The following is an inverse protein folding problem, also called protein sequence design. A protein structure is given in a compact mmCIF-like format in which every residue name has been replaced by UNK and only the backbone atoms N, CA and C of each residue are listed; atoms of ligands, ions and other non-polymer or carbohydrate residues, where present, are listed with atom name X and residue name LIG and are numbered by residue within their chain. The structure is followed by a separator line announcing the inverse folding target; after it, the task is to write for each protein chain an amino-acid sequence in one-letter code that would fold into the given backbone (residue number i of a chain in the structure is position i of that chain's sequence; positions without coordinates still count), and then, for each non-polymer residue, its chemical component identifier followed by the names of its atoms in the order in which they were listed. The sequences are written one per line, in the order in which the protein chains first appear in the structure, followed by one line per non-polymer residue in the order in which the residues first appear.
data_IF_568292563332
#
_entry.id   IF_568292563332
#
_cell.length_a   1.000
_cell.length_b   1.000
_cell.length_c   1.000
_cell.angle_alpha   90.00
_cell.angle_beta   90.00
_cell.angle_gamma   90.00
#
_symmetry.space_group_name_H-M   'P 1'
#
loop_
_entity.id
_entity.type
_entity.pdbx_description
1 polymer ?
#
# COMPACT_ATOMS: atom_id res chain seq x y z
N UNK A 1 -6.30 -0.92 -13.49
CA UNK A 1 -6.92 -0.74 -14.47
C UNK A 1 -7.06 -2.73 -15.01
N UNK A 2 -7.61 -2.95 -15.86
CA UNK A 2 -8.42 -4.06 -16.32
C UNK A 2 -6.98 -5.13 -16.78
N UNK A 3 -6.90 -6.47 -16.56
CA UNK A 3 -5.73 -7.11 -17.52
C UNK A 3 -5.65 -8.60 -17.50
N UNK A 4 -5.24 -9.29 -17.62
CA UNK A 4 -5.34 -10.28 -18.78
C UNK A 4 -5.35 -11.35 -17.14
N UNK A 5 -5.13 -10.98 -16.19
CA UNK A 5 -5.02 -11.83 -14.72
C UNK A 5 -6.63 -11.46 -14.00
N UNK A 6 -7.06 -10.94 -14.61
CA UNK A 6 -8.73 -10.67 -14.00
C UNK A 6 -9.59 -11.72 -14.18
N UNK A 7 -10.54 -12.14 -13.44
CA UNK A 7 -11.38 -12.67 -14.25
C UNK A 7 -12.50 -12.29 -14.92
N UNK A 8 -12.96 -13.62 -16.04
CA UNK A 8 -13.52 -13.52 -17.82
C UNK A 8 -15.03 -12.15 -17.46
N UNK A 9 -15.50 -12.61 -15.86
CA UNK A 9 -16.63 -12.10 -15.56
C UNK A 9 -16.47 -10.88 -14.95
N UNK A 10 -15.10 -10.19 -14.51
CA UNK A 10 -14.65 -8.95 -14.01
C UNK A 10 -14.78 -7.60 -14.35
N UNK A 11 -15.91 -6.16 -14.11
CA UNK A 11 -15.60 -5.27 -14.90
C UNK A 11 -14.67 -4.30 -13.85
N UNK A 12 -13.96 -3.47 -14.45
CA UNK A 12 -13.52 -2.47 -14.13
C UNK A 12 -14.41 -1.14 -14.06
N UNK A 13 -15.21 -0.95 -13.15
CA UNK A 13 -16.28 0.10 -12.96
C UNK A 13 -15.68 1.48 -11.93
N UNK A 14 -16.19 2.47 -12.20
CA UNK A 14 -16.21 3.82 -11.41
C UNK A 14 -14.67 3.82 -10.21
N UNK A 15 -14.32 4.98 -11.26
CA UNK A 15 -12.83 4.55 -10.31
C UNK A 15 -12.61 5.83 -9.45
N UNK A 16 -12.65 6.02 -8.16
CA UNK A 16 -12.26 6.92 -7.48
C UNK A 16 -10.91 7.17 -7.51
N UNK A 17 -10.30 8.37 -8.25
CA UNK A 17 -9.37 8.82 -8.41
C UNK A 17 -8.67 9.33 -6.56
N UNK A 18 -7.64 9.81 -6.09
CA UNK A 18 -7.02 11.24 -5.24
C UNK A 18 -5.89 11.07 -5.16
N UNK A 19 -4.97 12.11 -5.22
CA UNK A 19 -3.81 12.06 -4.53
C UNK A 19 -3.27 11.61 -3.05
N UNK A 20 -1.80 10.72 -2.80
CA UNK A 20 -1.72 9.80 -1.83
C UNK A 20 -1.46 11.43 -0.97
N UNK A 21 -2.14 11.74 0.04
CA UNK A 21 -2.22 12.38 1.14
C UNK A 21 -0.60 13.41 1.35
N UNK A 22 -0.17 14.57 1.22
CA UNK A 22 1.19 15.39 1.13
C UNK A 22 2.00 14.61 0.70
N UNK A 23 1.72 13.65 -0.92
CA UNK A 23 3.11 13.98 -2.28
C UNK A 23 1.85 13.74 -3.98
N UNK A 24 3.13 13.69 -4.20
CA UNK A 24 2.77 13.82 -5.91
C UNK A 24 2.42 12.35 -6.33
N UNK A 25 2.32 10.97 -5.32
CA UNK A 25 1.63 9.95 -6.12
C UNK A 25 0.22 10.11 -5.99
N UNK A 26 -0.16 8.84 -6.56
CA UNK A 26 -1.38 8.76 -7.59
C UNK A 26 -2.12 7.26 -7.09
N UNK A 27 -3.48 7.71 -6.36
CA UNK A 27 -3.97 6.50 -5.67
C UNK A 27 -5.46 6.61 -6.40
N UNK A 28 -6.24 5.38 -7.01
CA UNK A 28 -6.91 4.83 -7.19
C UNK A 28 -7.89 4.03 -6.70
N UNK A 29 -9.49 3.78 -5.90
CA UNK A 29 -10.36 3.06 -5.69
C UNK A 29 -11.35 2.56 -6.51
N UNK A 30 -10.99 2.04 -7.64
CA UNK A 30 -12.07 1.19 -8.69
C UNK A 30 -12.56 -0.02 -8.04
N UNK A 31 -13.89 0.41 -8.25
CA UNK A 31 -15.10 -0.54 -8.26
C UNK A 31 -15.06 -1.71 -9.00
N UNK A 32 -14.44 -2.78 -8.78
CA UNK A 32 -14.74 -4.27 -9.52
C UNK A 32 -16.06 -5.18 -9.30
N UNK A 33 -16.88 -5.16 -10.25
CA UNK A 33 -18.15 -5.63 -10.86
C UNK A 33 -17.58 -7.14 -10.91
N UNK A 34 -18.13 -7.73 -9.57
CA UNK A 34 -18.24 -9.40 -10.57
C UNK A 34 -19.55 -9.93 -11.03
N UNK A 35 -19.87 -10.05 -12.15
CA UNK A 35 -20.98 -10.32 -12.75
C UNK A 35 -21.34 -11.15 -12.52
N UNK A 36 -21.19 -12.53 -12.24
CA UNK A 36 -21.41 -14.06 -11.80
C UNK A 36 -22.48 -13.84 -10.51
N UNK A 37 -21.96 -12.70 -9.59
CA UNK A 37 -22.42 -12.70 -8.37
C UNK A 37 -23.36 -11.39 -8.24
N UNK A 38 -23.10 -10.55 -9.61
CA UNK A 38 -23.52 -8.80 -9.07
C UNK A 38 -23.60 -8.41 -8.02
N UNK A 39 -22.32 -8.75 -7.69
CA UNK A 39 -21.55 -7.46 -6.17
C UNK A 39 -20.46 -6.58 -7.00
N UNK A 40 -20.20 -5.87 -6.21
CA UNK A 40 -19.45 -4.75 -6.60
C UNK A 40 -18.48 -4.74 -5.05
N UNK A 41 -16.93 -4.85 -5.24
CA UNK A 41 -16.42 -4.07 -3.97
C UNK A 41 -15.52 -3.50 -4.72
N UNK A 42 -14.20 -3.14 -3.75
CA UNK A 42 -13.57 -1.80 -3.84
C UNK A 42 -12.43 -2.31 -3.80
N UNK A 43 -10.93 -1.52 -4.96
CA UNK A 43 -9.80 -2.56 -5.07
C UNK A 43 -9.17 -0.96 -4.97
N UNK A 44 -7.57 -1.42 -4.64
CA UNK A 44 -6.27 -0.47 -4.51
C UNK A 44 -6.01 -0.43 -6.04
N UNK A 45 -5.40 1.23 -6.66
CA UNK A 45 -4.35 0.69 -7.83
C UNK A 45 -3.67 2.43 -7.64
N UNK A 46 -2.28 1.93 -7.77
CA UNK A 46 -1.14 3.28 -7.34
C UNK A 46 -0.39 3.19 -8.62
N UNK A 47 -0.22 4.55 -8.85
CA UNK A 47 0.44 5.27 -9.66
C UNK A 47 1.65 6.38 -9.61
N UNK A 48 2.87 6.15 -10.43
CA UNK A 48 3.86 7.23 -9.72
C UNK A 48 3.67 8.36 -10.64
N UNK A 49 3.11 8.69 -11.70
CA UNK A 49 2.93 9.56 -12.85
C UNK A 49 1.62 10.02 -13.31
N UNK A 50 0.55 9.03 -12.52
CA UNK A 50 -1.01 9.28 -12.94
C UNK A 50 -1.43 8.75 -14.75
N UNK A 51 -0.45 7.94 -14.98
CA UNK A 51 -0.52 7.31 -16.64
C UNK A 51 -0.04 5.89 -16.14
N UNK A 52 0.68 5.32 -15.54
CA UNK A 52 1.07 4.12 -15.67
C UNK A 52 0.49 3.59 -14.18
N UNK A 53 -0.73 2.68 -14.17
CA UNK A 53 -0.88 1.98 -12.79
C UNK A 53 -0.92 0.50 -12.68
N UNK A 54 -0.59 0.49 -11.28
CA UNK A 54 -0.58 -1.02 -11.17
C UNK A 54 -1.25 -1.40 -9.49
N UNK A 55 -2.12 -2.57 -9.88
CA UNK A 55 -2.49 -3.18 -8.52
C UNK A 55 -1.89 -4.06 -8.27
N UNK A 56 -1.32 -3.61 -6.19
CA UNK A 56 -0.57 -4.14 -5.53
C UNK A 56 -1.26 -5.46 -4.68
N UNK A 57 -2.29 -5.38 -5.11
CA UNK A 57 -3.50 -6.53 -4.80
C UNK A 57 -4.45 -6.75 -5.76
N UNK A 58 -5.05 -7.68 -6.25
CA UNK A 58 -6.33 -8.25 -6.47
C UNK A 58 -6.78 -8.59 -5.89
N UNK A 59 -6.86 -8.33 -4.83
CA UNK A 59 -8.07 -8.31 -3.77
C UNK A 59 -9.00 -6.71 -3.54
N UNK A 60 -9.91 -7.23 -2.75
CA UNK A 60 -11.06 -6.29 -1.76
C UNK A 60 -10.06 -4.98 -0.89
N UNK A 61 -9.79 -4.05 -0.94
CA UNK A 61 -9.17 -3.17 -0.20
C UNK A 61 -10.17 -2.52 0.95
N UNK A 62 -11.30 -2.89 0.96
CA UNK A 62 -12.60 -3.17 2.36
C UNK A 62 -13.54 -3.72 1.69
N UNK A 63 -13.77 -4.44 3.04
CA UNK A 63 -14.61 -5.53 3.03
C UNK A 63 -16.24 -4.93 2.53
N UNK A 64 -16.95 -5.77 2.34
CA UNK A 64 -18.47 -5.45 2.22
C UNK A 64 -19.24 -5.94 3.20
N UNK A 65 -18.43 -6.21 4.42
CA UNK A 65 -19.23 -6.47 5.85
C UNK A 65 -19.50 -5.90 6.19
N UNK A 66 -21.05 -5.37 7.18
CA UNK A 66 -21.14 -4.51 7.55
C UNK A 66 -22.22 -5.01 9.34
N UNK A 67 -21.54 -5.01 10.21
CA UNK A 67 -21.79 -5.73 11.27
C UNK A 67 -22.11 -7.40 10.93
N UNK A 68 -23.39 -8.41 11.28
CA UNK A 68 -24.12 -9.41 10.70
C UNK A 68 -24.15 -9.38 8.97
N UNK A 69 -24.14 -8.83 8.22
CA UNK A 69 -24.59 -8.03 7.05
C UNK A 69 -23.56 -8.32 6.26
N UNK A 70 -23.84 -8.67 4.75
CA UNK A 70 -22.85 -7.89 3.44
C UNK A 70 -23.45 -7.39 2.92
N UNK A 71 -23.14 -5.90 2.30
CA UNK A 71 -23.16 -5.69 1.22
C UNK A 71 -23.11 -6.09 -0.15
N UNK A 72 -24.41 -5.84 -1.17
CA UNK A 72 -24.07 -6.48 -2.48
C UNK A 72 -23.22 -5.67 -3.32
N UNK A 73 -23.03 -4.38 -3.15
CA UNK A 73 -22.26 -3.50 -3.67
C UNK A 73 -21.92 -2.31 -2.60
N UNK A 74 -20.48 -1.60 -2.96
CA UNK A 74 -19.81 -1.03 -2.62
C UNK A 74 -19.16 -0.10 -3.30
N UNK A 75 -19.37 1.37 -3.16
CA UNK A 75 -18.80 2.40 -4.12
C UNK A 75 -18.09 3.23 -3.44
N UNK A 76 -16.41 3.65 -3.71
CA UNK A 76 -15.68 4.83 -2.63
C UNK A 76 -16.06 6.21 -3.45
N UNK A 77 -16.14 7.05 -2.41
CA UNK A 77 -15.88 8.53 -2.77
C UNK A 77 -14.83 9.21 -2.89
N UNK A 78 -14.37 10.21 -4.08
CA UNK A 78 -13.25 10.41 -4.20
C UNK A 78 -12.66 10.79 -2.03
N UNK A 79 -11.41 11.23 -2.76
CA UNK A 79 -10.01 11.44 -1.96
C UNK A 79 -10.06 10.67 -0.25
N UNK A 80 -9.25 9.99 -0.19
CA UNK A 80 -8.59 9.47 1.05
C UNK A 80 -8.07 10.76 1.91
N UNK A 81 -8.73 10.84 3.02
CA UNK A 81 -8.01 11.85 3.21
C UNK A 81 -7.59 11.73 5.27
N UNK A 82 -6.42 12.61 5.60
CA UNK A 82 -6.15 12.39 7.02
C UNK A 82 -7.24 12.70 7.69
N UNK A 83 -7.92 11.78 8.75
CA UNK A 83 -8.82 12.62 9.73
C UNK A 83 -8.18 12.51 11.39
N UNK A 84 -7.07 12.48 11.54
CA UNK A 84 -6.35 12.58 12.66
C UNK A 84 -4.59 12.81 12.07
N UNK A 85 -3.76 12.61 13.63
CA UNK A 85 -2.57 12.32 13.09
C UNK A 85 -2.07 10.90 13.15
N UNK A 86 -2.81 10.03 13.37
CA UNK A 86 -2.47 8.67 13.51
C UNK A 86 -3.40 7.85 12.14
N UNK A 87 -4.46 8.62 11.56
CA UNK A 87 -5.76 7.99 10.53
C UNK A 87 -5.75 8.45 9.28
N UNK A 88 -6.05 7.77 8.34
CA UNK A 88 -6.51 8.09 7.09
C UNK A 88 -8.23 7.35 7.05
N UNK A 89 -8.83 8.43 6.21
CA UNK A 89 -10.47 7.50 5.97
C UNK A 89 -10.55 8.23 4.32
N UNK A 90 -11.20 6.91 4.11
CA UNK A 90 -12.17 7.25 2.73
C UNK A 90 -13.46 7.07 2.82
N UNK A 91 -14.04 7.49 2.96
CA UNK A 91 -15.85 7.52 2.53
C UNK A 91 -15.88 6.74 1.75
N UNK A 92 -17.17 5.63 1.43
CA UNK A 92 -17.43 5.04 0.74
C UNK A 92 -19.31 4.91 0.98
N UNK A 93 -20.10 4.62 0.10
CA UNK A 93 -21.40 4.06 0.25
C UNK A 93 -21.60 2.65 0.23
N UNK A 94 -22.42 1.55 0.67
CA UNK A 94 -22.92 0.41 0.41
C UNK A 94 -24.11 0.53 0.53
N UNK A 95 -24.70 -0.38 -0.16
CA UNK A 95 -26.15 -1.08 -0.70
C UNK A 95 -25.97 -2.61 -0.25
N UNK A 96 -27.13 -2.85 0.17
CA UNK A 96 -28.00 -4.62 0.60
C UNK A 96 -28.22 -5.05 -1.21
N UNK A 97 -28.76 -4.19 -2.63
CA UNK A 97 -29.22 -4.14 -3.71
C UNK A 97 -28.31 -4.85 -4.33
N UNK A 98 -28.32 -5.64 -5.17
CA UNK A 98 -27.47 -5.97 -6.15
C UNK A 98 -27.26 -5.49 -7.22
N UNK A 99 -25.87 -5.39 -7.82
CA UNK A 99 -25.95 -4.50 -9.24
C UNK A 99 -26.80 -4.54 -10.43
N UNK A 100 -27.29 -5.41 -10.63
CA UNK A 100 -27.60 -6.17 -11.75
C UNK A 100 -29.35 -5.83 -11.47
N UNK A 101 -29.44 -5.46 -10.40
CA UNK A 101 -31.05 -5.76 -9.70
C UNK A 101 -32.29 -5.59 -11.33
N UNK A 102 -31.86 -4.33 -11.61
CA UNK A 102 -32.49 -4.06 -12.88
C UNK A 102 -33.08 -4.38 -14.03
N UNK A 103 -32.43 -5.99 -14.38
CA UNK A 103 -32.48 -6.95 -14.93
C UNK A 103 -33.56 -8.02 -14.32
N UNK A 104 -33.91 -7.91 -13.63
CA UNK A 104 -35.35 -8.97 -13.19
C UNK A 104 -36.93 -8.35 -13.55
N UNK A 105 -37.13 -9.05 -14.14
CA UNK A 105 -38.73 -8.75 -14.66
C UNK A 105 -39.50 -8.18 -13.62
N UNK A 106 -39.31 -8.53 -12.39
CA UNK A 106 -39.97 -8.73 -11.25
C UNK A 106 -39.70 -7.64 -10.41
N UNK A 107 -38.92 -6.46 -10.81
CA UNK A 107 -38.07 -5.33 -10.30
C UNK A 107 -39.11 -4.59 -10.25
N UNK A 108 -39.74 -4.19 -8.85
CA UNK A 108 -40.57 -3.13 -8.08
C UNK A 108 -39.77 -1.58 -8.50
N UNK A 109 -39.72 -1.12 -9.24
CA UNK A 109 -39.06 0.59 -8.66
C UNK A 109 -39.53 1.34 -7.55
N UNK A 110 -40.86 1.01 -7.38
CA UNK A 110 -41.66 1.77 -5.54
C UNK A 110 -41.20 1.72 -4.74
N UNK A 111 -40.76 -0.08 -4.41
CA UNK A 111 -40.78 -0.58 -3.59
C UNK A 111 -39.42 -0.22 -2.76
N UNK A 112 -38.11 0.26 -3.60
CA UNK A 112 -36.54 0.44 -2.66
C UNK A 112 -36.49 1.49 -2.40
N UNK A 113 -36.59 2.11 -1.17
CA UNK A 113 -35.91 3.02 -0.39
C UNK A 113 -34.78 2.46 -0.45
N UNK A 114 -33.68 3.29 -1.30
CA UNK A 114 -32.53 2.70 -1.84
C UNK A 114 -31.72 3.43 -0.46
N UNK A 115 -31.61 2.64 0.67
CA UNK A 115 -30.60 2.92 1.77
C UNK A 115 -29.47 2.48 1.15
N UNK A 116 -28.82 3.72 0.48
CA UNK A 116 -27.31 4.24 0.88
C UNK A 116 -26.89 3.89 2.18
N UNK A 117 -26.03 3.34 2.29
CA UNK A 117 -25.06 3.99 4.00
C UNK A 117 -24.04 4.41 3.48
N UNK A 118 -23.75 5.51 3.76
CA UNK A 118 -22.62 6.24 3.79
C UNK A 118 -21.60 5.87 5.25
N UNK A 119 -20.08 5.30 4.56
CA UNK A 119 -19.11 5.03 5.79
C UNK A 119 -18.15 5.40 5.63
N UNK A 120 -16.99 5.45 6.65
CA UNK A 120 -15.79 5.61 6.69
C UNK A 120 -14.80 3.92 6.55
N UNK A 121 -13.79 3.80 5.45
CA UNK A 121 -12.92 2.92 5.78
C UNK A 121 -11.88 3.66 6.10
N UNK A 122 -10.97 3.41 7.49
CA UNK A 122 -10.21 3.80 8.09
C UNK A 122 -8.93 2.63 8.23
N UNK A 123 -7.67 3.22 8.23
CA UNK A 123 -6.37 2.83 7.65
C UNK A 123 -5.68 3.82 9.23
N UNK A 124 -4.76 3.16 9.65
CA UNK A 124 -3.91 3.66 10.62
C UNK A 124 -2.91 4.61 9.29
N UNK A 125 -2.05 5.44 9.50
CA UNK A 125 -1.57 6.38 8.53
C UNK A 125 -0.78 5.44 7.47
N UNK A 126 -0.32 5.67 6.23
CA UNK A 126 0.51 5.11 5.27
C UNK A 126 0.41 3.52 5.37
N UNK A 127 -0.96 2.95 5.80
CA UNK A 127 -0.76 1.24 6.23
C UNK A 127 -1.75 1.07 5.13
N UNK A 128 -2.20 1.41 3.73
CA UNK A 128 -2.87 1.05 3.08
C UNK A 128 -2.52 -0.63 2.06
N UNK A 129 -1.07 -1.00 2.06
CA UNK A 129 -0.66 -2.11 1.80
C UNK A 129 0.98 -2.51 2.47
N UNK A 130 1.20 -3.51 2.64
CA UNK A 130 2.39 -3.91 3.18
C UNK A 130 3.00 -5.02 2.37
N UNK A 131 4.52 -4.85 2.23
CA UNK A 131 5.29 -5.85 1.63
C UNK A 131 5.32 -7.01 3.22
N UNK A 132 4.66 -8.47 3.55
CA UNK A 132 4.54 -8.72 4.31
C UNK A 132 5.93 -9.95 4.25
N UNK A 133 6.37 -10.46 5.04
CA UNK A 133 7.16 -11.67 5.46
C UNK A 133 6.43 -12.54 6.12
N UNK A 134 6.22 -13.66 6.25
CA UNK A 134 5.50 -14.56 6.91
C UNK A 134 6.86 -15.29 7.58
N UNK A 135 8.00 -15.94 7.00
CA UNK A 135 9.23 -16.24 7.51
C UNK A 135 9.98 -15.19 7.69
N UNK A 136 10.85 -15.81 7.20
CA UNK A 136 12.58 -14.23 6.51
C UNK A 136 12.15 -14.30 5.02
N UNK A 137 12.21 -13.18 5.19
CA UNK A 137 12.31 -12.59 3.94
C UNK A 137 13.61 -11.28 3.21
N UNK A 138 14.18 -11.38 2.03
CA UNK A 138 14.97 -10.22 2.13
C UNK A 138 14.92 -9.54 0.50
N UNK A 139 15.08 -8.33 0.98
CA UNK A 139 14.94 -7.34 -0.62
C UNK A 139 15.36 -6.12 -0.78
N UNK A 140 15.76 -5.76 -1.69
CA UNK A 140 16.57 -4.48 -2.08
C UNK A 140 15.71 -3.50 -2.75
N UNK A 141 15.58 -2.39 -2.39
CA UNK A 141 14.52 -1.25 -2.53
C UNK A 141 15.42 -0.34 -3.22
N UNK A 142 15.92 -0.32 -4.57
CA UNK A 142 16.60 0.22 -5.63
C UNK A 142 16.35 1.46 -5.90
N UNK A 143 17.01 2.36 -5.37
CA UNK A 143 16.91 3.51 -5.58
C UNK A 143 18.06 4.03 -6.80
N UNK A 144 18.15 4.24 -8.05
CA UNK A 144 18.74 4.67 -9.13
C UNK A 144 18.46 6.06 -9.19
N UNK A 145 19.41 7.04 -9.89
CA UNK A 145 19.61 8.30 -10.57
C UNK A 145 18.35 8.47 -11.32
N UNK A 146 17.78 7.61 -11.64
CA UNK A 146 16.81 7.61 -13.00
C UNK A 146 15.33 7.24 -12.37
N UNK A 147 14.93 6.69 -11.02
CA UNK A 147 13.55 6.06 -10.61
C UNK A 147 13.38 6.42 -9.58
N UNK A 148 14.67 6.99 -8.81
CA UNK A 148 13.95 7.46 -6.77
C UNK A 148 14.90 9.01 -6.51
N UNK A 149 14.76 9.04 -5.31
CA UNK A 149 15.21 10.03 -4.82
C UNK A 149 16.00 10.30 -4.39
N UNK A 150 17.32 11.06 -4.40
CA UNK A 150 18.11 11.56 -3.66
C UNK A 150 18.46 11.20 -1.33
N UNK A 151 18.76 11.12 -1.46
CA UNK A 151 18.52 10.93 -0.23
C UNK A 151 19.14 12.30 0.38
N UNK A 152 18.23 12.74 1.44
CA UNK A 152 18.16 14.16 2.13
C UNK A 152 19.20 14.43 2.92
N UNK A 153 19.86 13.44 3.57
CA UNK A 153 21.16 13.14 4.60
C UNK A 153 20.80 13.35 5.79
N UNK A 154 19.38 13.09 6.37
CA UNK A 154 18.84 12.65 7.44
C UNK A 154 18.91 11.32 8.15
N UNK A 155 17.91 10.94 8.39
CA UNK A 155 17.64 9.67 9.21
C UNK A 155 16.82 9.11 8.32
N UNK A 156 17.38 7.66 7.92
CA UNK A 156 15.97 6.63 7.29
C UNK A 156 15.17 6.13 8.25
N UNK A 157 13.74 5.95 7.60
CA UNK A 157 12.30 6.12 8.54
C UNK A 157 11.70 4.73 8.24
N UNK A 158 11.09 3.79 8.87
CA UNK A 158 10.46 2.84 8.76
C UNK A 158 8.58 3.05 9.05
N UNK A 159 8.15 2.99 8.42
CA UNK A 159 6.26 2.24 9.00
C UNK A 159 6.12 0.65 8.72
N UNK A 160 6.43 0.57 9.96
CA UNK A 160 6.55 -1.42 10.41
C UNK A 160 5.69 -1.55 11.26
N UNK A 161 5.09 -3.39 11.27
CA UNK A 161 4.89 -4.00 12.15
C UNK A 161 5.40 -5.61 12.35
N UNK A 162 5.52 -6.19 13.70
CA UNK A 162 6.13 -6.95 13.81
C UNK A 162 5.19 -7.87 14.53
N UNK A 163 4.98 -9.03 14.10
CA UNK A 163 4.62 -10.19 15.08
C UNK A 163 5.46 -10.43 16.52
N UNK A 164 5.30 -10.99 17.06
CA UNK A 164 5.60 -11.99 18.21
C UNK A 164 7.18 -12.88 17.56
N UNK A 165 8.52 -12.40 18.15
CA UNK A 165 9.48 -13.21 17.75
C UNK A 165 9.96 -12.74 16.04
N UNK A 166 9.25 -11.43 15.31
CA UNK A 166 9.52 -10.93 14.01
C UNK A 166 10.77 -9.87 14.59
N UNK A 167 11.29 -9.95 13.35
CA UNK A 167 12.06 -8.09 13.21
C UNK A 167 12.53 -7.87 12.02
N UNK A 168 13.09 -6.41 12.06
CA UNK A 168 13.55 -6.21 10.59
C UNK A 168 14.93 -5.69 11.13
N UNK A 169 15.84 -5.31 9.93
CA UNK A 169 17.10 -5.23 9.87
C UNK A 169 17.72 -4.29 8.65
N UNK A 170 18.23 -3.16 8.70
CA UNK A 170 18.74 -2.56 7.22
C UNK A 170 19.74 -2.47 6.99
N UNK A 171 20.22 -2.37 5.78
CA UNK A 171 21.35 -2.09 5.35
C UNK A 171 21.47 -1.48 4.25
N UNK A 172 22.59 -0.30 4.06
CA UNK A 172 22.63 0.93 2.82
C UNK A 172 23.56 -0.04 1.93
N UNK A 173 23.14 0.02 0.60
CA UNK A 173 23.85 -0.31 -0.43
C UNK A 173 23.97 0.80 -1.76
N UNK A 174 24.99 0.35 -2.20
CA UNK A 174 25.53 2.17 -3.47
C UNK A 174 23.94 1.10 -4.24
N UNK A 175 23.57 1.73 -5.18
CA UNK A 175 22.23 1.11 -6.15
C UNK A 175 22.99 0.23 -7.37
N UNK A 176 21.87 -0.37 -7.43
CA UNK A 176 22.08 -1.78 -8.54
C UNK A 176 21.95 -0.76 -9.64
N UNK A 177 23.08 -0.82 -10.95
CA UNK A 177 22.98 -0.41 -11.81
C UNK A 177 22.96 -1.34 -13.32
N UNK A 178 21.93 -1.78 -14.08
CA UNK A 178 22.32 -2.61 -15.07
C UNK A 178 23.62 -2.84 -15.70
N UNK A 179 24.46 -2.49 -15.45
CA UNK A 179 26.25 -2.60 -16.04
C UNK A 179 27.24 -3.10 -14.63
N UNK A 180 26.51 -3.43 -13.18
CA UNK A 180 27.17 -3.36 -12.16
C UNK A 180 27.35 -5.14 -12.37
N UNK A 181 28.57 -5.66 -12.03
CA UNK A 181 29.26 -6.92 -12.25
C UNK A 181 28.05 -7.69 -11.26
N UNK A 182 28.26 -9.19 -11.76
CA UNK A 182 27.69 -9.87 -11.44
C UNK A 182 28.55 -10.83 -9.80
N UNK A 183 28.45 -9.53 -9.03
CA UNK A 183 29.08 -9.45 -7.61
C UNK A 183 28.06 -8.99 -6.68
N UNK A 184 28.24 -9.52 -5.51
CA UNK A 184 27.16 -9.04 -4.35
C UNK A 184 27.60 -7.40 -4.10
N UNK A 185 26.92 -6.59 -3.91
CA UNK A 185 27.26 -5.50 -3.33
C UNK A 185 27.20 -5.29 -2.00
N UNK A 186 28.20 -4.83 -1.68
CA UNK A 186 28.61 -4.75 -0.30
C UNK A 186 27.75 -3.82 0.42
N UNK A 187 27.19 -3.93 1.57
CA UNK A 187 27.21 -2.67 2.66
C UNK A 187 27.74 -1.84 2.28
N UNK A 188 27.48 -0.49 2.55
CA UNK A 188 28.21 0.87 3.31
C UNK A 188 28.97 0.54 4.87
N UNK A 189 30.23 0.70 4.63
CA UNK A 189 31.03 0.34 6.02
C UNK A 189 30.25 1.33 7.24
N UNK A 190 29.95 0.60 8.20
CA UNK A 190 28.94 1.02 9.31
C UNK A 190 27.45 1.43 8.56
N UNK A 191 27.41 0.65 7.84
CA UNK A 191 25.47 0.50 7.97
C UNK A 191 25.21 -0.95 6.91
N UNK A 192 25.85 -1.70 7.33
CA UNK A 192 25.50 -3.28 7.12
C UNK A 192 24.61 -3.70 8.38
N UNK A 193 24.16 -5.12 8.00
CA UNK A 193 23.42 -5.77 9.19
C UNK A 193 24.10 -6.18 10.18
N UNK A 194 25.44 -6.28 10.06
CA UNK A 194 26.11 -6.48 11.42
C UNK A 194 26.07 -5.28 12.64
N UNK A 195 25.92 -4.39 12.20
CA UNK A 195 25.88 -2.85 12.62
C UNK A 195 24.19 -2.68 12.83
N UNK A 196 23.75 -2.64 12.00
CA UNK A 196 22.15 -2.18 11.99
C UNK A 196 21.23 -2.99 13.57
N UNK A 197 20.94 -1.77 14.16
CA UNK A 197 20.00 -2.20 15.23
C UNK A 197 18.83 -3.01 14.97
N UNK A 198 18.05 -3.87 15.94
CA UNK A 198 16.97 -4.88 15.32
C UNK A 198 15.78 -3.48 16.10
N UNK A 199 14.78 -3.54 14.84
CA UNK A 199 13.26 -2.69 14.95
C UNK A 199 12.66 -4.34 15.47
N UNK A 200 11.69 -4.44 16.24
CA UNK A 200 10.35 -4.61 16.93
C UNK A 200 9.11 -3.90 16.73
N UNK A 201 8.28 -4.54 17.18
CA UNK A 201 7.02 -3.82 17.16
C UNK A 201 6.35 -2.93 16.42
N UNK A 202 5.25 -1.79 16.91
CA UNK A 202 4.53 -1.71 15.68
C UNK A 202 4.70 -0.03 15.93
N UNK A 203 5.10 0.75 15.07
CA UNK A 203 5.55 2.00 14.56
C UNK A 203 5.16 2.10 13.44
N UNK A 204 4.53 3.79 13.43
CA UNK A 204 4.09 4.23 12.20
C UNK A 204 5.81 5.25 11.92
N UNK A 205 6.21 5.83 12.38
CA UNK A 205 7.76 5.91 11.91
C UNK A 205 8.78 5.80 13.02
N UNK A 206 9.78 5.10 13.08
CA UNK A 206 10.90 4.43 13.41
C UNK A 206 12.09 5.00 12.63
N UNK A 207 13.09 5.47 13.41
CA UNK A 207 14.33 5.97 13.06
C UNK A 207 15.20 4.65 12.75
N UNK A 208 15.74 4.07 11.54
CA UNK A 208 16.65 3.49 11.45
C UNK A 208 18.28 3.66 12.25
N UNK A 209 18.78 2.96 12.69
CA UNK A 209 19.44 3.08 13.51
C UNK A 209 21.05 1.93 13.01
N UNK A 210 22.09 2.18 13.16
CA UNK A 210 23.16 1.50 12.94
C UNK A 210 24.21 1.52 14.41
N UNK A 211 24.18 0.29 15.36
CA UNK A 211 24.61 0.97 16.56
C UNK A 211 24.60 2.26 17.06
N UNK A 212 23.83 2.60 16.95
CA UNK A 212 22.70 3.84 17.46
C UNK A 212 22.94 4.64 17.17
N UNK A 213 23.54 4.83 15.66
CA UNK A 213 23.77 6.23 14.91
C UNK A 213 22.69 5.79 13.52
N UNK A 214 21.65 7.25 13.55
CA UNK A 214 21.38 7.38 12.37
C UNK A 214 21.49 8.48 11.29
N UNK A 215 22.93 8.84 11.34
CA UNK A 215 22.75 10.23 10.55
C UNK A 215 23.04 9.77 8.86
N UNK A 216 22.72 10.46 8.35
CA UNK A 216 23.10 9.93 6.55
C UNK A 216 23.76 10.69 5.65
N UNK A 217 24.07 12.30 6.63
CA UNK A 217 24.39 13.24 6.05
C UNK A 217 25.46 12.90 4.80
N UNK A 218 26.39 11.72 4.91
CA UNK A 218 27.31 11.69 4.16
C UNK A 218 26.97 10.96 2.73
N UNK A 219 25.44 10.58 2.52
CA UNK A 219 24.86 10.32 1.32
C UNK A 219 23.98 11.42 0.92
N UNK A 220 24.14 12.61 1.68
CA UNK A 220 23.39 13.67 0.95
C UNK A 220 23.44 13.99 -0.34
N UNK A 221 22.42 14.10 -1.23
CA UNK A 221 22.17 13.88 -2.63
C UNK A 221 22.75 13.28 -3.58
N UNK A 222 23.00 12.05 -2.97
CA UNK A 222 23.31 10.65 -3.27
C UNK A 222 22.67 9.58 -3.37
N UNK A 223 22.32 9.17 -4.85
CA UNK A 223 20.93 7.84 -4.61
C UNK A 223 21.57 6.76 -3.84
N UNK A 224 21.06 5.87 -2.96
CA UNK A 224 21.48 5.15 -2.08
C UNK A 224 20.21 3.82 -2.12
N UNK A 225 20.57 2.42 -1.97
CA UNK A 225 19.40 1.81 -1.96
C UNK A 225 19.62 1.25 -0.64
N UNK A 226 18.29 0.63 -0.50
CA UNK A 226 17.67 0.19 0.94
C UNK A 226 17.76 -1.58 0.71
N UNK A 227 18.68 -2.59 1.39
CA UNK A 227 18.00 -3.38 1.62
C UNK A 227 17.74 -3.70 3.09
N UNK A 228 16.53 -4.68 2.50
CA UNK A 228 15.33 -5.01 4.24
C UNK A 228 15.61 -6.35 4.44
N UNK A 229 15.86 -6.68 5.57
CA UNK A 229 16.06 -8.49 5.88
C UNK A 229 14.79 -8.01 7.27
N UNK A 230 13.65 -9.24 6.92
CA UNK A 230 12.87 -8.89 7.85
C UNK A 230 12.36 -10.49 7.95
N UNK A 231 12.12 -10.91 9.60
CA UNK A 231 10.78 -12.11 9.47
C UNK A 231 9.83 -11.72 10.06
N UNK A 232 8.67 -12.20 9.67
CA UNK A 232 7.45 -12.50 10.52
C UNK A 232 6.44 -10.47 10.73
N UNK A 233 6.81 -9.83 9.78
CA UNK A 233 6.85 -8.59 9.80
C UNK A 233 6.30 -8.10 8.92
N UNK A 234 5.41 -6.67 8.88
CA UNK A 234 4.84 -5.95 7.32
C UNK A 234 5.53 -4.51 7.36
N UNK A 235 6.04 -4.06 6.44
CA UNK A 235 6.65 -2.98 6.05
C UNK A 235 5.77 -2.24 5.14
N UNK A 236 5.43 -1.25 5.56
CA UNK A 236 4.43 -0.44 4.92
C UNK A 236 5.20 1.05 3.80
N UNK A 237 6.04 1.09 4.83
CA UNK A 237 6.42 2.42 3.80
C UNK A 237 7.91 2.99 4.42
N UNK A 238 8.95 3.63 3.75
CA UNK A 238 10.08 3.82 3.76
C UNK A 238 10.20 5.13 3.18
N UNK A 239 10.88 5.69 4.36
CA UNK A 239 11.58 7.10 4.01
C UNK A 239 13.25 7.32 4.06
N UNK A 240 13.78 8.35 3.28
CA UNK A 240 14.76 8.55 3.30
C UNK A 240 15.32 10.00 2.98
#
# INVERSE_FOLDING_TARGET
MADPQDPIDDDVYDTCYCRYPGTDLHLMFPSFYHRLRATLDIQLATSRDGDLWSRPEREPIITREYGDQEYMAIYANPNLVPLNDREWGLTYYGTPISHDIRRFPTFDRKGIMVSLEYRWATWERDRLVALEATGEARFTVNNTAQIGLPCQGRELRLNYKTASGGWIRVELIQPHTPYALIRPMEAYEGYSTKEADVLTGDELSKVVTWNGKSDLSTFRGRPISVRIHMSRAKLFSISL
#
